data_IF_489354863437
#
_entry.id   IF_489354863437
#
_cell.length_a   1.000
_cell.length_b   1.000
_cell.length_c   1.000
_cell.angle_alpha   90.00
_cell.angle_beta   90.00
_cell.angle_gamma   90.00
#
_symmetry.space_group_name_H-M   'P 1'
#
loop_
_entity.id
_entity.type
_entity.pdbx_description
1 polymer ?
#
# COMPACT_ATOMS: atom_id res chain seq x y z
N UNK A 1 0.44 -21.24 85.21
CA UNK A 1 0.00 -20.13 84.68
C UNK A 1 0.85 -19.25 83.62
N UNK A 2 0.39 -19.83 82.37
CA UNK A 2 1.35 -19.60 81.24
C UNK A 2 1.08 -19.52 79.58
N UNK A 3 -0.52 -20.28 79.63
CA UNK A 3 -0.89 -19.89 78.18
C UNK A 3 -2.08 -18.61 78.17
N UNK A 4 -1.89 -17.67 78.48
CA UNK A 4 -2.68 -16.28 78.70
C UNK A 4 -2.02 -15.45 77.76
N UNK A 5 -0.62 -15.37 78.31
CA UNK A 5 0.52 -14.11 77.40
C UNK A 5 0.77 -14.69 76.41
N UNK A 6 0.56 -16.01 75.61
CA UNK A 6 0.73 -16.48 74.34
C UNK A 6 -0.22 -15.97 73.53
N UNK A 7 -1.83 -16.31 73.31
CA UNK A 7 -3.31 -15.56 73.26
C UNK A 7 -2.93 -14.22 72.82
N UNK A 8 -2.77 -13.08 73.39
CA UNK A 8 -2.09 -11.69 73.92
C UNK A 8 -1.18 -11.26 72.34
N UNK A 9 0.12 -11.54 72.56
CA UNK A 9 0.79 -11.21 71.97
C UNK A 9 0.46 -11.91 70.20
N UNK A 10 -0.15 -13.00 70.25
CA UNK A 10 -0.69 -13.36 68.71
C UNK A 10 -1.72 -12.54 68.19
N UNK A 11 -2.40 -12.16 68.87
CA UNK A 11 -3.57 -11.23 68.91
C UNK A 11 -3.27 -9.84 68.35
N UNK A 12 -1.91 -9.27 68.95
CA UNK A 12 -1.12 -7.87 69.03
C UNK A 12 -0.11 -8.13 67.68
N UNK A 13 -0.13 -9.47 67.29
CA UNK A 13 0.50 -9.46 65.60
C UNK A 13 -0.37 -9.18 64.99
N UNK A 14 -1.15 -9.79 64.48
CA UNK A 14 -1.99 -9.89 63.71
C UNK A 14 -2.93 -8.77 63.46
N UNK A 15 -3.21 -7.69 64.61
CA UNK A 15 -4.07 -6.25 64.58
C UNK A 15 -2.48 -5.51 63.94
N UNK A 16 -1.17 -6.29 63.90
CA UNK A 16 -0.37 -5.22 63.37
C UNK A 16 -0.33 -5.40 61.97
N UNK A 17 -0.51 -6.69 61.17
CA UNK A 17 -0.51 -6.67 60.05
C UNK A 17 -1.77 -6.73 59.09
N UNK A 18 -3.40 -6.99 60.17
CA UNK A 18 -3.92 -5.67 59.36
C UNK A 18 -4.54 -4.35 59.53
N UNK A 19 -3.19 -3.70 59.52
CA UNK A 19 -3.28 -2.32 59.78
C UNK A 19 -3.56 -1.93 57.43
N UNK A 20 -4.29 -1.27 57.78
CA UNK A 20 -4.86 -0.61 56.21
C UNK A 20 -4.73 0.63 55.82
N UNK A 21 -3.58 0.91 56.78
CA UNK A 21 -3.01 2.58 56.05
C UNK A 21 -2.23 2.43 54.79
N UNK A 22 -1.85 1.36 54.51
CA UNK A 22 -0.39 1.34 53.63
C UNK A 22 -1.50 0.49 52.12
N UNK A 23 -2.41 -0.06 52.04
CA UNK A 23 -2.82 -0.51 50.50
C UNK A 23 -2.85 0.96 49.79
N UNK A 24 -3.71 1.82 50.08
CA UNK A 24 -4.35 2.59 49.25
C UNK A 24 -2.72 3.51 48.24
N UNK A 25 -1.33 3.78 49.25
CA UNK A 25 -0.31 4.24 48.91
C UNK A 25 0.05 3.34 47.73
N UNK A 26 0.37 2.01 47.78
CA UNK A 26 1.24 1.35 47.15
C UNK A 26 0.60 1.17 45.31
N UNK A 27 -0.44 1.17 45.67
CA UNK A 27 -1.63 0.98 44.50
C UNK A 27 -1.79 2.75 43.86
N UNK A 28 -1.65 3.66 44.33
CA UNK A 28 -1.42 5.16 43.69
C UNK A 28 -0.10 5.05 43.00
N UNK A 29 1.36 4.49 43.54
CA UNK A 29 2.47 4.64 43.24
C UNK A 29 2.63 3.47 41.79
N UNK A 30 1.86 2.47 41.85
CA UNK A 30 1.56 1.58 40.87
C UNK A 30 0.80 2.15 39.78
N UNK A 31 0.07 2.72 39.29
CA UNK A 31 -0.54 3.22 38.67
C UNK A 31 -0.07 4.31 37.70
N UNK A 32 0.08 5.63 38.73
CA UNK A 32 1.25 6.09 38.13
C UNK A 32 2.20 5.95 37.58
N UNK A 33 2.93 4.90 37.41
CA UNK A 33 4.34 3.91 36.84
C UNK A 33 3.23 3.46 35.38
N UNK A 34 2.57 3.17 35.77
CA UNK A 34 1.76 2.63 34.56
C UNK A 34 1.07 3.37 32.98
N UNK A 35 0.45 4.77 34.15
CA UNK A 35 0.12 5.80 32.64
C UNK A 35 1.42 6.47 32.83
N UNK A 36 2.79 6.81 33.30
CA UNK A 36 4.11 6.89 32.92
C UNK A 36 4.21 5.70 31.59
N UNK A 37 3.80 4.74 31.86
CA UNK A 37 4.90 3.56 30.64
C UNK A 37 3.51 3.58 29.46
N UNK A 38 1.98 4.09 29.65
CA UNK A 38 1.74 4.14 28.53
C UNK A 38 1.52 5.62 27.95
N UNK A 39 1.85 6.38 28.62
CA UNK A 39 2.03 7.68 28.11
C UNK A 39 3.08 7.33 27.41
N UNK A 40 4.18 7.10 27.39
CA UNK A 40 5.98 6.96 26.78
C UNK A 40 5.17 5.93 25.16
N UNK A 41 4.45 4.99 25.82
CA UNK A 41 4.10 4.05 24.67
C UNK A 41 2.96 4.38 23.34
N UNK A 42 1.99 5.19 23.94
CA UNK A 42 1.16 5.43 22.96
C UNK A 42 1.79 6.30 21.81
N UNK A 43 2.45 7.51 22.01
CA UNK A 43 3.11 8.58 21.00
C UNK A 43 3.37 7.39 20.01
N UNK A 44 4.40 6.14 20.70
CA UNK A 44 5.41 5.71 19.32
C UNK A 44 4.28 4.77 18.60
N UNK A 45 3.35 4.04 18.98
CA UNK A 45 2.34 3.48 18.55
C UNK A 45 1.43 4.15 17.54
N UNK A 46 1.23 5.54 17.76
CA UNK A 46 0.23 6.20 16.74
C UNK A 46 1.37 6.97 15.86
N UNK A 47 2.46 7.42 15.88
CA UNK A 47 3.56 7.45 15.30
C UNK A 47 3.50 5.94 14.17
N UNK A 48 3.97 5.44 14.48
CA UNK A 48 3.93 3.80 13.53
C UNK A 48 2.43 3.79 12.93
N UNK A 49 1.66 4.02 13.12
CA UNK A 49 -0.25 3.75 12.89
C UNK A 49 0.22 4.75 11.32
N UNK A 50 0.45 6.16 11.66
CA UNK A 50 0.67 7.13 10.71
C UNK A 50 1.15 6.95 9.59
N UNK A 51 2.34 6.49 10.26
CA UNK A 51 3.82 6.15 9.15
C UNK A 51 3.11 5.02 8.13
N UNK A 52 2.77 3.88 8.64
CA UNK A 52 1.76 2.79 7.85
C UNK A 52 0.94 3.47 7.03
N UNK A 53 0.20 4.26 7.59
CA UNK A 53 -1.15 4.26 6.94
C UNK A 53 -0.44 5.58 5.26
N UNK A 54 0.26 6.60 6.18
CA UNK A 54 0.92 7.20 4.63
C UNK A 54 1.77 6.66 3.99
N UNK A 55 2.84 5.37 4.44
CA UNK A 55 2.88 4.36 3.06
C UNK A 55 1.82 3.62 2.36
N UNK A 56 1.07 3.04 2.83
CA UNK A 56 -0.18 2.15 2.18
C UNK A 56 -0.46 3.36 0.93
N UNK A 57 -1.38 4.94 1.32
CA UNK A 57 -1.56 5.36 -0.01
C UNK A 57 -0.74 5.87 -0.74
N UNK A 58 0.36 6.08 -0.53
CA UNK A 58 1.72 6.15 -1.01
C UNK A 58 2.01 4.76 -2.64
N UNK A 59 2.22 3.25 -1.71
CA UNK A 59 1.94 2.95 -2.40
C UNK A 59 0.75 2.17 -3.67
N UNK A 60 -0.50 2.69 -3.26
CA UNK A 60 -1.45 2.65 -4.13
C UNK A 60 -1.16 3.11 -5.02
N UNK A 61 -1.24 5.24 -4.65
CA UNK A 61 -0.94 5.69 -5.78
C UNK A 61 0.24 4.99 -6.84
N UNK A 62 1.35 5.12 -5.98
CA UNK A 62 2.49 4.11 -6.93
C UNK A 62 1.72 3.21 -7.89
N UNK A 63 1.02 2.36 -7.45
CA UNK A 63 0.59 1.35 -7.89
C UNK A 63 -0.89 1.54 -9.01
N UNK A 64 -1.30 2.63 -8.84
CA UNK A 64 -2.36 2.92 -10.05
C UNK A 64 -1.59 3.27 -10.85
N UNK A 65 -0.26 4.42 -10.53
CA UNK A 65 0.62 5.00 -11.92
C UNK A 65 1.22 3.94 -12.94
N UNK A 66 1.94 2.55 -11.93
CA UNK A 66 2.78 1.80 -12.54
C UNK A 66 1.46 1.29 -13.38
N UNK A 67 0.31 0.91 -13.22
CA UNK A 67 -0.64 0.17 -14.11
C UNK A 67 -0.77 1.07 -15.22
N UNK A 68 -1.37 2.55 -15.17
CA UNK A 68 -1.50 3.26 -16.18
C UNK A 68 -0.04 3.00 -16.98
N UNK A 69 0.84 3.35 -16.87
CA UNK A 69 2.08 3.32 -17.44
C UNK A 69 2.28 1.77 -17.78
N UNK A 70 1.92 0.57 -17.81
CA UNK A 70 2.31 -0.17 -18.48
C UNK A 70 1.29 -0.39 -19.73
N UNK A 71 -0.18 0.17 -18.82
CA UNK A 71 -1.30 -0.09 -20.22
C UNK A 71 -0.94 0.97 -21.28
N UNK A 72 0.04 2.25 -21.11
CA UNK A 72 0.39 3.00 -22.29
C UNK A 72 1.75 2.09 -22.73
N UNK A 73 2.40 1.39 -22.66
CA UNK A 73 3.46 0.84 -22.43
C UNK A 73 2.68 -0.04 -23.59
N UNK A 74 2.00 -0.96 -23.38
CA UNK A 74 1.29 -2.04 -23.90
C UNK A 74 0.70 -1.75 -25.46
N UNK A 75 0.20 -0.54 -25.43
CA UNK A 75 -0.84 0.37 -26.37
C UNK A 75 0.72 0.58 -27.74
N UNK A 76 1.76 1.10 -26.86
CA UNK A 76 2.84 1.81 -27.82
C UNK A 76 3.67 0.87 -28.07
N UNK A 77 3.52 -0.54 -27.69
CA UNK A 77 4.18 -1.86 -28.44
C UNK A 77 2.97 -2.36 -29.16
N UNK A 78 1.88 -2.15 -29.12
CA UNK A 78 1.31 -2.54 -30.27
C UNK A 78 0.89 -1.37 -31.78
N UNK A 79 1.31 -0.58 -31.12
CA UNK A 79 1.07 0.47 -32.51
C UNK A 79 2.94 0.21 -33.15
N UNK A 80 4.19 0.18 -32.30
CA UNK A 80 5.33 0.10 -32.66
C UNK A 80 5.21 -1.81 -33.46
N UNK A 81 4.35 -2.93 -33.54
CA UNK A 81 4.44 -3.82 -34.35
C UNK A 81 3.58 -3.44 -35.56
N UNK A 82 2.38 -2.73 -35.17
CA UNK A 82 1.50 -2.24 -36.81
C UNK A 82 2.57 -1.37 -37.44
N UNK A 83 3.29 -0.27 -36.86
CA UNK A 83 4.35 0.20 -37.89
C UNK A 83 5.32 -0.31 -38.35
N UNK A 84 5.74 -1.82 -37.38
CA UNK A 84 6.57 -2.98 -38.07
C UNK A 84 6.30 -3.58 -39.31
N UNK A 85 4.70 -3.76 -39.35
CA UNK A 85 4.63 -4.48 -40.56
C UNK A 85 3.73 -3.55 -41.77
N UNK A 86 3.35 -2.21 -41.00
CA UNK A 86 3.40 -1.36 -42.07
C UNK A 86 5.12 -1.10 -42.93
N UNK A 87 6.12 -1.14 -42.44
CA UNK A 87 7.06 -0.65 -43.10
C UNK A 87 7.40 -2.00 -43.80
N UNK A 88 7.31 -3.23 -43.27
CA UNK A 88 7.90 -4.42 -43.73
C UNK A 88 7.02 -4.54 -45.59
N UNK A 89 6.08 -4.54 -45.04
CA UNK A 89 4.73 -3.88 -46.78
C UNK A 89 5.43 -3.16 -47.80
N UNK A 90 5.59 -1.84 -47.09
CA UNK A 90 6.12 -0.99 -48.39
C UNK A 90 7.33 -1.24 -48.64
N UNK A 91 8.50 -2.03 -48.12
CA UNK A 91 9.87 -2.25 -48.17
C UNK A 91 10.04 -3.54 -48.98
N UNK A 92 8.69 -4.52 -48.68
CA UNK A 92 9.21 -6.09 -49.10
C UNK A 92 8.83 -5.74 -51.23
N UNK A 93 7.81 -5.19 -51.58
CA UNK A 93 7.29 -5.73 -52.88
C UNK A 93 6.13 -3.77 -53.37
N UNK A 94 6.78 -3.70 -54.67
CA UNK A 94 5.46 -2.74 -55.50
C UNK A 94 4.21 -3.19 -55.20
N UNK A 95 3.91 -4.58 -54.89
CA UNK A 95 2.63 -5.14 -54.65
C UNK A 95 2.52 -4.70 -53.35
N UNK A 96 3.04 -4.68 -52.66
CA UNK A 96 2.75 -3.98 -50.97
C UNK A 96 2.93 -2.43 -50.70
N UNK A 97 3.41 -2.15 -51.69
CA UNK A 97 3.30 -0.62 -51.55
C UNK A 97 1.86 -0.09 -51.94
N UNK A 98 0.83 -0.91 -53.18
CA UNK A 98 -0.15 -0.23 -53.65
C UNK A 98 -1.29 -1.14 -52.73
N UNK A 99 -0.68 -2.26 -51.97
CA UNK A 99 -1.87 -2.66 -50.69
C UNK A 99 -2.28 -1.66 -49.82
N UNK A 100 -1.36 -1.15 -49.37
CA UNK A 100 -0.57 0.09 -48.52
C UNK A 100 -1.36 1.37 -49.03
N UNK A 101 -1.18 1.60 -50.07
CA UNK A 101 -2.06 2.50 -50.53
C UNK A 101 -3.15 2.69 -50.39
N UNK A 102 -3.96 1.52 -51.03
CA UNK A 102 -5.14 1.15 -51.23
C UNK A 102 -6.10 1.30 -50.01
N UNK A 103 -5.58 0.94 -48.93
CA UNK A 103 -6.26 1.09 -47.27
C UNK A 103 -6.00 1.70 -47.00
N UNK A 104 -5.31 3.14 -47.26
CA UNK A 104 -5.15 4.80 -46.49
C UNK A 104 -5.78 5.46 -47.43
N UNK A 105 -6.01 5.45 -48.56
CA UNK A 105 -6.41 6.49 -49.40
C UNK A 105 -7.60 6.03 -50.42
N UNK A 106 -7.75 5.23 -50.15
CA UNK A 106 -9.19 4.25 -50.03
C UNK A 106 -9.08 4.23 -51.95
N UNK A 107 -8.22 3.75 -52.52
CA UNK A 107 -7.41 3.64 -53.57
C UNK A 107 -8.32 2.32 -54.42
N UNK A 108 -8.74 2.30 -55.85
CA UNK A 108 -9.23 1.06 -56.52
C UNK A 108 -9.22 -0.31 -55.82
N UNK A 109 -10.21 -1.27 -55.65
CA UNK A 109 -9.60 -2.53 -55.48
C UNK A 109 -8.39 -3.37 -56.55
N UNK A 110 -7.86 -4.32 -57.05
CA UNK A 110 -6.77 -5.11 -56.98
C UNK A 110 -6.99 -4.98 -58.56
N UNK A 111 -8.57 -5.24 -59.12
CA UNK A 111 -8.99 -5.35 -60.49
C UNK A 111 -9.48 -4.20 -60.91
N UNK A 112 -9.47 -2.85 -60.30
CA UNK A 112 -9.77 -2.05 -60.35
C UNK A 112 -8.75 -0.66 -60.67
N UNK A 113 -9.28 0.33 -62.24
CA UNK A 113 -7.83 1.00 -62.91
C UNK A 113 -8.02 2.20 -62.29
N UNK A 114 -6.64 2.76 -61.49
CA UNK A 114 -7.20 3.85 -61.40
C UNK A 114 -6.54 4.88 -62.86
N UNK A 115 -7.76 5.83 -62.79
CA UNK A 115 -7.39 6.69 -63.73
C UNK A 115 -6.85 7.91 -63.32
N UNK A 116 -5.72 8.28 -63.66
CA UNK A 116 -4.63 9.47 -62.88
C UNK A 116 -5.31 10.64 -63.91
N UNK A 117 -6.45 11.32 -63.53
CA UNK A 117 -7.21 12.66 -63.54
C UNK A 117 -5.90 14.22 -64.02
N UNK A 118 -5.14 13.86 -65.05
CA UNK A 118 -4.15 14.77 -65.21
C UNK A 118 -4.87 16.51 -65.16
N UNK A 119 -4.36 17.26 -64.72
CA UNK A 119 -4.71 18.98 -64.42
C UNK A 119 -4.39 19.30 -65.83
#
# INVERSE_FOLDING_TARGET
>A
MGSIAKLSQQQLNLKQQLNPKNYPQKDKKLRRRLLLAIAFMLPMIISVQISLYKQEQIIKEKQILLNNEKKKLSELEMLGRYFDNDIKTLTESEEGILKFARKLYGFSKPNETIFQIAE
#
